data_IF_509990825359
#
_entry.id   IF_509990825359
#
_cell.length_a   1.000
_cell.length_b   1.000
_cell.length_c   1.000
_cell.angle_alpha   90.00
_cell.angle_beta   90.00
_cell.angle_gamma   90.00
#
_symmetry.space_group_name_H-M   'P 1'
#
loop_
_entity.id
_entity.type
_entity.pdbx_description
1 polymer ?
#
# COMPACT_ATOMS: atom_id res chain seq x y z
N UNK A 1 26.44 -18.56 -15.13
CA UNK A 1 25.38 -17.45 -14.65
C UNK A 1 24.12 -17.65 -15.41
N UNK A 2 23.55 -17.79 -16.48
CA UNK A 2 22.91 -18.11 -17.18
C UNK A 2 21.93 -19.28 -16.30
N UNK A 3 22.21 -20.47 -15.93
CA UNK A 3 21.75 -21.56 -15.22
C UNK A 3 21.43 -21.22 -14.43
N UNK A 4 21.92 -20.15 -13.54
CA UNK A 4 21.60 -20.44 -12.05
C UNK A 4 20.34 -18.78 -11.85
N UNK A 5 20.44 -18.29 -13.14
CA UNK A 5 19.33 -17.49 -13.38
C UNK A 5 17.88 -18.44 -13.79
N UNK A 6 18.00 -19.20 -14.33
CA UNK A 6 17.23 -20.20 -15.19
C UNK A 6 16.84 -20.93 -14.18
N UNK A 7 17.48 -21.51 -12.98
CA UNK A 7 17.27 -22.28 -12.00
C UNK A 7 16.22 -21.69 -11.00
N UNK A 8 16.53 -20.11 -11.34
CA UNK A 8 15.87 -19.41 -9.82
C UNK A 8 14.48 -18.96 -10.95
N UNK A 9 14.43 -18.82 -11.90
CA UNK A 9 13.03 -18.82 -12.88
C UNK A 9 12.49 -19.85 -12.64
N UNK A 10 13.15 -20.76 -12.80
CA UNK A 10 12.26 -22.40 -12.52
C UNK A 10 11.79 -22.50 -11.37
N UNK A 11 12.33 -22.34 -10.54
CA UNK A 11 12.13 -21.90 -8.73
C UNK A 11 11.00 -21.72 -8.08
N UNK A 12 11.23 -20.36 -9.14
CA UNK A 12 10.11 -19.32 -8.60
C UNK A 12 8.83 -19.63 -9.39
N UNK A 13 8.82 -20.46 -10.60
CA UNK A 13 7.16 -21.07 -11.10
C UNK A 13 6.95 -22.38 -10.47
N UNK A 14 8.20 -22.97 -10.00
CA UNK A 14 7.89 -24.44 -9.31
C UNK A 14 6.94 -24.21 -7.72
N UNK A 15 7.80 -22.64 -7.68
CA UNK A 15 6.56 -22.39 -5.60
C UNK A 15 4.88 -22.07 -6.21
N UNK A 16 4.75 -21.80 -7.72
CA UNK A 16 3.83 -21.74 -8.15
C UNK A 16 2.63 -22.69 -8.31
N UNK A 17 3.31 -23.98 -8.40
CA UNK A 17 2.47 -25.03 -8.66
C UNK A 17 2.16 -26.09 -7.36
N UNK A 18 1.23 -26.03 -7.29
CA UNK A 18 0.63 -27.24 -6.35
C UNK A 18 0.60 -28.86 -6.99
N UNK A 19 1.78 -29.37 -6.49
CA UNK A 19 2.23 -30.32 -7.24
C UNK A 19 1.83 -31.59 -6.06
N UNK A 20 1.14 -32.67 -6.04
CA UNK A 20 1.20 -33.95 -5.74
C UNK A 20 2.36 -34.73 -5.65
N UNK A 21 3.03 -35.06 -4.96
CA UNK A 21 3.73 -36.32 -5.15
C UNK A 21 3.34 -37.73 -4.46
N UNK A 22 3.06 -38.52 -5.69
CA UNK A 22 2.55 -40.16 -5.00
C UNK A 22 4.46 -40.61 -4.31
N UNK A 23 5.25 -40.43 -5.56
CA UNK A 23 6.84 -40.98 -4.66
C UNK A 23 6.92 -40.23 -3.36
N UNK A 24 7.33 -40.82 -2.14
CA UNK A 24 7.33 -40.23 -1.05
C UNK A 24 8.78 -40.01 -0.82
N UNK A 25 9.23 -39.64 0.04
CA UNK A 25 10.47 -38.78 0.13
C UNK A 25 11.47 -40.50 0.21
N UNK A 26 12.48 -40.16 -0.34
CA UNK A 26 13.54 -41.46 -0.69
C UNK A 26 13.32 -42.60 0.69
N UNK A 27 13.05 -43.50 0.65
CA UNK A 27 12.66 -44.28 1.63
C UNK A 27 11.12 -44.69 2.17
N UNK A 28 10.08 -44.07 1.34
CA UNK A 28 8.83 -44.34 1.23
C UNK A 28 8.17 -45.02 0.42
N UNK A 29 8.18 -46.25 0.53
CA UNK A 29 7.82 -46.86 -0.81
C UNK A 29 6.59 -47.35 -1.74
N UNK A 30 5.23 -46.91 -0.59
CA UNK A 30 4.03 -46.58 -1.17
C UNK A 30 3.87 -45.56 -0.35
N UNK A 31 2.97 -44.25 -0.82
CA UNK A 31 1.72 -43.67 -0.13
C UNK A 31 0.60 -43.78 -0.62
N UNK A 32 0.18 -44.76 0.34
CA UNK A 32 -1.10 -45.40 0.33
C UNK A 32 -2.39 -44.25 0.61
N UNK A 33 -1.82 -42.98 0.67
CA UNK A 33 -3.18 -42.34 1.48
C UNK A 33 -3.93 -41.79 -0.03
N UNK A 34 -5.12 -42.03 0.23
CA UNK A 34 -5.98 -41.27 -0.89
C UNK A 34 -5.52 -39.85 -1.37
N UNK A 35 -5.47 -39.79 -2.93
CA UNK A 35 -5.23 -38.57 -3.69
C UNK A 35 -6.24 -37.93 -3.22
N UNK A 36 -5.56 -36.30 -3.01
CA UNK A 36 -6.08 -34.97 -2.56
C UNK A 36 -7.26 -34.51 -3.82
N UNK A 37 -8.18 -34.31 -2.77
CA UNK A 37 -9.53 -34.30 -3.28
C UNK A 37 -10.02 -32.89 -3.27
N UNK A 38 -9.33 -31.76 -2.67
CA UNK A 38 -10.00 -30.34 -2.36
C UNK A 38 -7.96 -29.84 -1.84
N UNK A 39 -8.39 -28.70 -2.94
CA UNK A 39 -7.68 -27.28 -2.87
C UNK A 39 -8.48 -26.55 -2.17
N UNK A 40 -7.28 -26.15 -0.89
CA UNK A 40 -8.22 -25.09 -0.01
C UNK A 40 -7.45 -23.45 -0.64
N UNK A 41 -8.47 -22.32 -0.60
CA UNK A 41 -8.14 -21.34 -0.25
C UNK A 41 -8.45 -20.59 0.36
N UNK A 42 -7.82 -19.49 1.01
CA UNK A 42 -8.33 -18.76 1.72
C UNK A 42 -9.70 -17.55 1.35
N UNK A 43 -10.46 -17.22 1.64
CA UNK A 43 -11.57 -16.31 1.28
C UNK A 43 -10.93 -15.53 1.46
N UNK A 44 -11.06 -14.10 0.27
CA UNK A 44 -10.71 -12.60 0.56
C UNK A 44 -11.70 -11.98 0.97
N UNK A 45 -11.69 -11.23 1.98
CA UNK A 45 -13.46 -10.54 2.88
C UNK A 45 -12.60 -9.16 2.03
N UNK A 46 -14.00 -8.40 1.29
CA UNK A 46 -12.96 -7.00 1.19
C UNK A 46 -13.76 -5.98 2.21
N UNK A 47 -14.56 -6.41 3.33
CA UNK A 47 -14.86 -5.37 4.13
C UNK A 47 -14.28 -5.52 5.02
N UNK A 48 -13.04 -6.61 5.41
CA UNK A 48 -12.51 -6.68 6.42
C UNK A 48 -12.12 -5.63 7.08
N UNK A 49 -11.63 -5.29 8.66
CA UNK A 49 -11.76 -4.27 8.99
C UNK A 49 -10.33 -3.67 9.04
N UNK A 50 -9.32 -4.47 8.39
CA UNK A 50 -8.37 -3.66 8.33
C UNK A 50 -8.02 -2.99 6.97
N UNK A 51 -9.07 -3.22 6.28
CA UNK A 51 -8.81 -2.23 5.02
C UNK A 51 -9.68 -1.40 4.97
N UNK A 52 -10.20 -0.72 6.16
CA UNK A 52 -10.83 0.38 6.54
C UNK A 52 -9.79 1.68 6.87
N UNK A 53 -10.28 3.07 6.40
CA UNK A 53 -9.55 3.60 6.52
C UNK A 53 -10.48 5.11 7.07
N UNK A 54 -10.50 5.16 8.21
CA UNK A 54 -11.45 6.51 9.17
C UNK A 54 -12.69 5.39 8.85
N UNK A 55 -13.90 5.92 8.50
CA UNK A 55 -15.16 5.36 8.73
C UNK A 55 -15.51 4.55 7.00
N UNK A 56 -14.79 4.47 6.71
CA UNK A 56 -15.07 4.12 4.95
C UNK A 56 -14.00 2.96 4.62
N UNK A 57 -14.00 2.24 3.13
CA UNK A 57 -13.65 1.44 2.77
C UNK A 57 -12.17 2.14 2.25
N UNK A 58 -10.74 1.66 2.59
CA UNK A 58 -9.66 2.17 1.83
C UNK A 58 -9.48 2.80 0.69
N UNK A 59 -10.06 2.36 -0.38
CA UNK A 59 -9.95 3.04 -1.68
C UNK A 59 -10.93 4.12 -1.43
N UNK A 60 -12.04 4.16 -0.86
CA UNK A 60 -12.73 5.27 -1.59
C UNK A 60 -12.18 6.68 -0.50
N UNK A 61 -12.03 5.86 0.65
CA UNK A 61 -10.76 7.44 1.05
C UNK A 61 -9.81 8.14 0.78
N UNK A 62 -8.98 6.79 -0.32
CA UNK A 62 -7.86 7.24 -0.88
C UNK A 62 -8.41 8.16 -2.13
N UNK A 63 -9.62 7.83 -2.65
CA UNK A 63 -10.10 8.62 -3.81
C UNK A 63 -10.65 9.98 -3.05
N UNK A 64 -11.00 10.14 -2.25
CA UNK A 64 -11.02 11.65 -1.52
C UNK A 64 -10.19 11.67 -1.18
N UNK A 65 -8.80 11.73 -0.39
CA UNK A 65 -7.62 12.31 -0.58
C UNK A 65 -6.86 12.43 -1.94
N UNK A 66 -7.24 11.37 -3.35
CA UNK A 66 -6.44 12.12 -4.32
C UNK A 66 -7.40 13.52 -4.49
N UNK A 67 -8.52 13.16 -4.65
CA UNK A 67 -9.28 14.65 -5.18
C UNK A 67 -9.24 15.53 -4.69
N UNK A 68 -8.78 16.02 -2.93
CA UNK A 68 -8.67 16.85 -2.11
C UNK A 68 -7.39 17.29 -2.33
N UNK A 69 -6.48 16.71 -2.56
CA UNK A 69 -5.48 17.00 -2.65
C UNK A 69 -4.89 17.59 -4.06
N UNK A 70 -5.29 17.08 -5.40
CA UNK A 70 -5.40 17.74 -6.62
C UNK A 70 -6.57 19.21 -6.46
N UNK A 71 -7.07 19.21 -5.70
CA UNK A 71 -8.08 20.72 -5.67
C UNK A 71 -7.12 21.39 -4.82
N UNK A 72 -6.40 20.82 -3.94
CA UNK A 72 -5.58 21.68 -3.29
C UNK A 72 -4.17 22.12 -4.02
N UNK A 73 -3.58 21.43 -4.90
CA UNK A 73 -2.17 21.92 -5.86
C UNK A 73 -2.96 22.85 -6.96
N UNK A 74 -4.53 22.61 -6.88
CA UNK A 74 -4.63 23.69 -8.16
C UNK A 74 -4.88 24.59 -7.67
N UNK A 75 -5.61 24.86 -6.31
CA UNK A 75 -6.04 26.43 -5.48
C UNK A 75 -4.61 27.05 -5.25
N UNK A 76 -3.79 26.13 -4.36
CA UNK A 76 -2.21 26.82 -4.07
C UNK A 76 -1.90 27.38 -5.44
N UNK A 77 -1.29 26.56 -6.90
CA UNK A 77 -1.14 27.33 -7.51
C UNK A 77 -1.08 28.61 -8.48
N UNK A 78 -3.17 28.66 -8.37
CA UNK A 78 -3.86 29.64 -8.83
C UNK A 78 -3.16 30.60 -7.53
N UNK A 79 -3.69 30.54 -6.50
CA UNK A 79 -3.46 31.73 -5.33
C UNK A 79 -1.95 32.11 -5.47
N UNK A 80 -1.25 31.18 -5.73
CA UNK A 80 0.57 31.97 -5.50
C UNK A 80 0.32 32.68 -7.51
N UNK A 81 -0.39 32.59 -8.46
CA UNK A 81 -0.32 32.97 -9.28
C UNK A 81 -0.81 34.73 -9.18
N UNK A 82 -1.52 34.73 -8.42
CA UNK A 82 -2.61 36.08 -8.35
C UNK A 82 -1.71 37.09 -6.89
N UNK A 83 -1.42 36.66 -5.74
CA UNK A 83 -0.97 36.88 -4.68
C UNK A 83 0.78 37.32 -5.30
N UNK A 84 1.23 36.72 -6.16
CA UNK A 84 2.89 37.09 -6.49
C UNK A 84 2.88 38.08 -7.26
N UNK A 85 4.28 39.06 -6.38
CA UNK A 85 4.20 40.33 -6.82
C UNK A 85 5.06 40.43 -7.81
N UNK A 86 4.51 39.89 -9.16
CA UNK A 86 5.10 39.76 -10.63
C UNK A 86 6.02 41.03 -10.72
N UNK A 87 5.73 42.13 -10.26
CA UNK A 87 6.05 43.63 -10.72
C UNK A 87 7.06 43.84 -10.27
N UNK A 88 7.26 43.81 -8.79
CA UNK A 88 8.35 44.06 -7.82
C UNK A 88 9.75 43.54 -7.86
N UNK A 89 9.79 42.99 -8.84
CA UNK A 89 11.12 42.09 -9.41
C UNK A 89 12.25 43.45 -10.13
N UNK A 90 12.54 44.13 -9.75
CA UNK A 90 13.48 45.32 -10.39
C UNK A 90 14.08 44.90 -11.96
N UNK A 91 13.98 43.85 -11.95
CA UNK A 91 14.54 42.96 -13.27
C UNK A 91 13.53 42.45 -14.51
N UNK A 92 12.66 42.46 -13.91
CA UNK A 92 11.19 42.10 -14.49
C UNK A 92 10.92 40.97 -14.49
N UNK A 93 9.73 40.28 -14.95
CA UNK A 93 9.04 39.16 -14.95
C UNK A 93 9.93 37.69 -14.71
N UNK A 94 9.74 37.82 -13.60
CA UNK A 94 10.75 36.11 -12.80
C UNK A 94 10.49 35.13 -13.16
N UNK A 95 10.52 34.87 -14.73
CA UNK A 95 10.47 33.16 -15.03
C UNK A 95 11.41 32.24 -14.21
N UNK A 96 11.74 32.21 -13.48
CA UNK A 96 12.29 31.39 -12.82
C UNK A 96 11.30 31.18 -11.33
N UNK A 97 10.51 31.86 -11.07
CA UNK A 97 9.55 31.54 -10.25
C UNK A 97 8.10 30.56 -10.95
N UNK A 98 7.75 31.20 -12.08
CA UNK A 98 6.63 30.87 -13.00
C UNK A 98 7.27 29.34 -13.82
N UNK A 99 8.70 28.93 -13.99
CA UNK A 99 8.66 27.72 -14.34
C UNK A 99 8.55 26.25 -13.01
N UNK A 100 9.01 26.84 -11.88
CA UNK A 100 9.04 26.22 -10.39
C UNK A 100 7.48 26.39 -9.95
N UNK A 101 6.73 27.40 -10.14
CA UNK A 101 4.90 27.28 -9.82
C UNK A 101 4.58 26.51 -10.87
N UNK A 102 4.77 25.76 -12.10
CA UNK A 102 4.02 24.97 -12.92
C UNK A 102 4.80 23.62 -12.90
N UNK A 103 6.08 23.53 -12.39
CA UNK A 103 6.43 22.45 -11.93
C UNK A 103 6.02 21.49 -10.62
N UNK A 104 5.70 22.36 -10.13
CA UNK A 104 4.96 22.38 -8.78
C UNK A 104 3.50 21.57 -9.30
N UNK A 105 3.13 22.17 -9.93
CA UNK A 105 1.34 22.13 -10.15
C UNK A 105 1.58 20.45 -11.16
N UNK A 106 2.25 20.59 -12.25
CA UNK A 106 2.66 19.28 -12.91
C UNK A 106 2.70 18.27 -12.22
N UNK A 107 3.61 18.25 -10.91
CA UNK A 107 3.83 17.00 -10.17
C UNK A 107 2.99 16.60 -9.37
N UNK A 108 2.71 17.99 -8.90
CA UNK A 108 0.73 18.09 -8.06
C UNK A 108 -0.47 16.96 -8.70
N UNK A 109 -0.66 17.37 -9.82
CA UNK A 109 -1.60 16.83 -10.90
C UNK A 109 -1.16 14.85 -10.75
N UNK A 110 0.45 14.78 -11.40
CA UNK A 110 0.46 13.91 -11.68
C UNK A 110 0.38 12.83 -10.46
N UNK A 111 1.00 13.25 -9.04
CA UNK A 111 1.28 12.69 -7.99
C UNK A 111 -0.31 11.93 -7.75
N UNK A 112 -1.68 12.59 -7.77
CA UNK A 112 -2.75 12.66 -7.17
C UNK A 112 -3.36 11.90 -8.39
N UNK A 113 -3.12 11.77 -9.63
CA UNK A 113 -3.56 11.58 -11.06
C UNK A 113 -2.63 9.68 -10.85
N UNK A 114 -1.77 9.63 -10.45
CA UNK A 114 -1.54 7.86 -10.28
C UNK A 114 -2.52 7.28 -9.06
N UNK A 115 -2.85 8.18 -7.71
CA UNK A 115 -3.59 7.40 -7.09
C UNK A 115 -4.68 7.02 -7.76
N UNK A 116 -5.42 7.85 -8.57
CA UNK A 116 -6.84 7.68 -9.34
C UNK A 116 -6.49 6.72 -10.55
N UNK A 117 -5.64 6.80 -10.90
CA UNK A 117 -5.36 5.63 -11.86
C UNK A 117 -5.51 4.38 -11.20
N UNK A 118 -4.30 4.26 -10.00
CA UNK A 118 -4.07 2.88 -9.04
C UNK A 118 -5.75 2.22 -8.57
N UNK A 119 -6.58 3.30 -8.14
CA UNK A 119 -7.92 2.88 -7.97
C UNK A 119 -8.55 2.12 -8.77
N UNK A 120 -8.67 2.74 -10.33
CA UNK A 120 -9.28 2.51 -11.42
C UNK A 120 -8.60 1.01 -11.98
N UNK A 121 -7.67 1.17 -11.87
CA UNK A 121 -6.94 0.02 -12.43
C UNK A 121 -6.56 -1.13 -11.31
N UNK A 122 -7.30 -0.89 -10.09
CA UNK A 122 -6.95 -1.73 -9.28
C UNK A 122 -5.45 -2.13 -8.90
N UNK A 123 -4.39 -1.15 -8.88
CA UNK A 123 -2.98 -2.02 -9.24
C UNK A 123 -2.55 -1.08 -7.87
N UNK A 124 -1.64 -1.69 -6.83
CA UNK A 124 -0.82 -0.89 -5.85
C UNK A 124 0.60 -0.40 -6.23
N UNK A 125 1.03 -0.74 -7.25
CA UNK A 125 2.22 0.24 -7.71
C UNK A 125 2.34 1.55 -8.24
N UNK A 126 0.78 1.85 -8.68
CA UNK A 126 0.23 3.32 -9.18
C UNK A 126 0.32 3.83 -7.95
N UNK A 127 0.27 3.63 -6.85
CA UNK A 127 0.17 4.76 -5.60
C UNK A 127 1.55 4.69 -5.06
N UNK A 128 2.59 4.01 -5.19
CA UNK A 128 4.27 4.27 -5.01
C UNK A 128 4.28 5.70 -4.98
N UNK A 129 4.04 6.26 -5.53
CA UNK A 129 4.76 7.63 -6.18
C UNK A 129 3.99 8.64 -5.55
N UNK A 130 2.93 8.43 -4.96
CA UNK A 130 2.37 9.54 -4.24
C UNK A 130 2.30 9.64 -2.50
N UNK A 131 2.90 7.94 -1.87
CA UNK A 131 3.16 7.63 -0.63
C UNK A 131 4.91 7.92 -0.50
N UNK A 132 5.85 7.86 -1.63
CA UNK A 132 6.80 8.26 -1.70
C UNK A 132 6.98 10.08 -1.54
N UNK A 133 5.80 11.11 -1.92
CA UNK A 133 5.83 11.95 -2.41
C UNK A 133 5.39 12.63 -0.86
N UNK A 134 4.41 12.27 -0.46
CA UNK A 134 4.19 12.80 0.83
C UNK A 134 5.08 12.43 2.46
N UNK A 135 5.35 11.49 1.82
CA UNK A 135 6.70 10.70 2.80
C UNK A 135 7.71 12.08 3.18
N UNK A 136 7.73 12.48 1.97
CA UNK A 136 8.71 13.22 1.25
C UNK A 136 8.64 14.66 2.37
N UNK A 137 7.79 14.59 1.65
CA UNK A 137 7.39 16.02 2.06
C UNK A 137 6.73 16.53 3.38
N UNK A 138 6.47 15.29 3.95
CA UNK A 138 5.82 16.07 5.31
C UNK A 138 7.42 15.68 6.11
N UNK A 139 8.36 14.54 5.70
CA UNK A 139 9.95 14.85 6.49
C UNK A 139 10.69 16.15 6.51
N UNK A 140 10.45 16.88 5.28
CA UNK A 140 11.25 17.92 5.33
C UNK A 140 10.41 19.20 5.97
N UNK A 141 9.01 19.06 5.54
CA UNK A 141 8.09 19.90 6.13
C UNK A 141 8.85 19.93 8.02
N UNK A 142 8.49 18.54 8.48
CA UNK A 142 8.79 19.00 9.85
C UNK A 142 10.18 19.04 10.17
N UNK A 143 11.17 19.00 9.30
CA UNK A 143 12.86 19.74 9.42
C UNK A 143 12.35 20.87 10.00
N UNK A 144 11.95 21.93 8.44
CA UNK A 144 11.63 22.89 8.40
C UNK A 144 11.24 23.87 9.76
N UNK A 145 10.00 23.18 10.22
CA UNK A 145 9.14 23.26 11.08
C UNK A 145 9.96 23.73 12.58
N UNK A 146 10.94 22.30 12.96
CA UNK A 146 11.83 22.16 13.64
C UNK A 146 12.76 23.63 13.96
N UNK A 147 13.48 23.79 12.90
CA UNK A 147 14.41 24.81 12.70
C UNK A 147 13.60 26.02 13.07
N UNK A 148 12.68 26.53 12.05
CA UNK A 148 11.97 27.86 12.78
C UNK A 148 11.48 28.25 14.07
N UNK A 149 10.83 27.10 14.65
CA UNK A 149 10.84 27.21 15.95
C UNK A 149 11.85 27.26 16.90
N UNK A 150 12.92 26.55 16.87
CA UNK A 150 14.34 26.69 17.40
C UNK A 150 14.97 28.36 16.92
N UNK A 151 14.88 28.14 15.75
CA UNK A 151 15.28 29.88 15.44
C UNK A 151 14.37 30.60 16.21
N UNK A 152 13.38 30.83 16.41
CA UNK A 152 12.04 31.79 17.14
C UNK A 152 12.43 31.85 19.18
N UNK A 153 12.40 30.67 19.62
CA UNK A 153 13.02 29.93 20.59
C UNK A 153 14.56 31.22 20.74
N UNK A 154 15.04 30.65 20.09
CA UNK A 154 16.87 31.69 20.01
C UNK A 154 16.83 32.99 19.58
N UNK A 155 15.90 33.59 19.25
CA UNK A 155 16.11 34.96 18.52
C UNK A 155 15.48 35.91 19.75
N UNK A 156 14.99 35.20 20.80
CA UNK A 156 14.62 36.87 22.03
C UNK A 156 13.19 37.49 21.11
N UNK A 157 12.53 37.02 20.17
CA UNK A 157 11.42 37.51 19.42
C UNK A 157 10.13 36.84 20.36
N UNK A 158 10.82 35.46 21.06
CA UNK A 158 9.06 35.31 21.97
C UNK A 158 8.93 36.06 22.99
N UNK A 159 9.85 37.32 24.01
CA UNK A 159 9.35 37.91 24.72
C UNK A 159 8.96 39.05 23.95
N UNK A 160 9.77 39.52 23.10
CA UNK A 160 9.19 41.02 22.56
C UNK A 160 7.55 41.09 21.88
N UNK A 161 6.89 40.96 22.81
CA UNK A 161 5.07 41.28 22.11
C UNK A 161 5.22 42.25 21.16
N UNK A 162 4.61 41.45 19.66
CA UNK A 162 4.56 42.56 18.99
C UNK A 162 3.60 44.00 19.65
N UNK A 163 4.09 44.91 18.89
CA UNK A 163 3.04 46.06 19.39
C UNK A 163 1.93 45.87 17.97
N UNK A 164 2.35 45.22 17.32
CA UNK A 164 1.64 45.26 15.78
C UNK A 164 0.75 44.57 15.44
N UNK A 165 -0.42 44.44 16.13
CA UNK A 165 -1.27 43.52 15.92
C UNK A 165 -1.43 42.61 14.56
N UNK A 166 -1.01 42.90 13.64
CA UNK A 166 -1.37 41.71 12.11
C UNK A 166 0.15 40.93 12.10
N UNK A 167 1.34 40.07 13.13
CA UNK A 167 2.20 39.99 12.92
C UNK A 167 1.53 38.56 13.74
N UNK A 168 1.92 37.46 13.18
CA UNK A 168 1.59 36.26 13.31
C UNK A 168 1.98 35.40 14.47
N UNK A 169 1.54 35.23 15.56
CA UNK A 169 2.48 34.37 16.61
C UNK A 169 2.97 33.08 16.20
N UNK A 170 3.94 32.88 17.37
CA UNK A 170 4.54 31.31 16.60
C UNK A 170 3.19 30.08 16.96
N UNK A 171 2.29 30.45 18.09
CA UNK A 171 0.94 29.50 18.23
C UNK A 171 0.52 29.43 16.94
N UNK A 172 -0.20 30.47 16.55
CA UNK A 172 -0.82 30.42 15.03
C UNK A 172 -0.07 30.23 14.20
N UNK A 173 1.30 30.04 14.05
CA UNK A 173 2.09 29.56 12.55
C UNK A 173 2.14 28.35 13.39
N UNK A 174 2.52 27.60 14.47
CA UNK A 174 3.10 26.54 14.64
C UNK A 174 1.05 25.29 14.51
N UNK A 175 0.03 26.25 14.55
CA UNK A 175 -1.36 25.63 14.98
C UNK A 175 -1.85 25.37 13.11
N UNK A 176 -1.32 26.25 12.20
CA UNK A 176 -1.56 26.59 10.94
C UNK A 176 -0.52 25.36 10.24
N UNK A 177 0.96 25.29 10.73
CA UNK A 177 1.80 24.23 10.19
C UNK A 177 1.11 22.63 10.85
N UNK A 178 0.78 22.61 12.06
CA UNK A 178 0.26 21.42 12.44
C UNK A 178 -0.78 20.50 11.46
N UNK A 179 -1.43 21.65 11.21
CA UNK A 179 -3.33 21.42 10.81
C UNK A 179 -2.26 20.64 9.30
N UNK A 180 -1.70 21.45 8.19
CA UNK A 180 -1.33 21.17 7.48
C UNK A 180 -0.59 19.62 7.51
N UNK A 181 0.33 19.66 8.27
CA UNK A 181 0.56 18.18 8.17
C UNK A 181 -0.20 17.28 8.29
N UNK A 182 -1.13 17.32 9.40
CA UNK A 182 -1.76 16.19 10.07
C UNK A 182 -2.99 16.11 8.39
N UNK A 183 -3.11 16.92 7.82
CA UNK A 183 -3.61 16.72 6.65
C UNK A 183 -2.89 15.86 6.08
N UNK A 184 -2.11 15.86 5.43
CA UNK A 184 -1.06 15.06 4.80
C UNK A 184 -0.69 13.72 4.90
N UNK A 185 -0.76 14.08 6.26
CA UNK A 185 -0.97 12.70 7.47
C UNK A 185 -1.76 11.75 7.30
N UNK A 186 -3.16 12.10 7.26
CA UNK A 186 -4.24 11.26 6.65
C UNK A 186 -4.69 11.05 5.25
N UNK A 187 -4.04 11.94 4.68
CA UNK A 187 -4.30 11.86 3.19
C UNK A 187 -2.84 10.35 2.50
N UNK A 188 -1.91 11.00 3.51
CA UNK A 188 -0.74 9.13 3.18
C UNK A 188 -1.08 8.04 4.02
N UNK A 189 -1.79 7.85 4.95
CA UNK A 189 -2.35 6.74 6.06
C UNK A 189 -3.78 6.40 4.99
N UNK A 190 -4.41 6.94 4.26
CA UNK A 190 -5.85 6.74 3.39
C UNK A 190 -5.44 5.98 2.05
N UNK A 191 -4.12 6.41 1.40
CA UNK A 191 -3.48 5.97 0.23
C UNK A 191 -2.79 4.29 0.14
N UNK A 192 -1.92 4.62 1.65
CA UNK A 192 -1.04 3.60 2.40
C UNK A 192 -1.96 2.60 2.51
N UNK A 193 -3.17 2.27 3.55
CA UNK A 193 -4.14 1.60 3.39
C UNK A 193 -4.79 1.28 2.04
N UNK A 194 -5.16 1.89 0.69
CA UNK A 194 -5.29 1.39 -0.37
C UNK A 194 -4.36 0.62 -1.18
N UNK A 195 -3.48 0.94 -0.70
CA UNK A 195 -2.50 0.11 -1.63
C UNK A 195 -1.98 -1.35 -0.92
N UNK A 196 -2.01 -1.63 0.23
CA UNK A 196 -2.00 -2.99 1.54
C UNK A 196 -3.63 -3.27 0.86
N UNK A 197 -4.84 -2.60 0.75
CA UNK A 197 -5.44 -3.89 0.09
C UNK A 197 -5.58 -4.42 -1.33
N UNK A 198 -4.88 -3.84 -2.21
CA UNK A 198 -4.55 -3.82 -3.71
C UNK A 198 -3.82 -4.89 -3.69
N UNK A 199 -2.46 -4.73 -2.96
CA UNK A 199 -1.30 -6.19 -2.69
C UNK A 199 -2.21 -7.14 -1.82
N UNK A 200 -3.17 -6.97 -0.99
CA UNK A 200 -3.91 -8.46 -0.96
C UNK A 200 -4.89 -9.28 -1.98
N UNK A 201 -5.50 -8.08 -2.31
CA UNK A 201 -6.53 -8.64 -3.32
C UNK A 201 -5.39 -9.40 -4.84
N UNK A 202 -4.21 -8.65 -5.03
CA UNK A 202 -3.56 -9.23 -6.08
C UNK A 202 -2.83 -10.95 -5.67
N UNK A 203 -2.15 -10.77 -4.26
CA UNK A 203 -1.70 -11.68 -4.28
C UNK A 203 -3.00 -12.88 -4.02
N UNK A 204 -4.44 -12.83 -3.34
CA UNK A 204 -5.40 -13.38 -3.45
C UNK A 204 -5.50 -14.01 -4.85
N UNK A 205 -5.84 -12.94 -6.06
CA UNK A 205 -5.81 -13.27 -7.03
C UNK A 205 -4.95 -14.34 -7.89
N UNK A 206 -3.83 -14.04 -7.09
CA UNK A 206 -2.62 -15.29 -7.86
C UNK A 206 -2.99 -16.66 -7.37
N UNK A 207 -3.11 -16.61 -5.93
CA UNK A 207 -4.20 -17.88 -4.99
C UNK A 207 -4.86 -18.60 -5.75
N UNK A 208 -6.10 -17.72 -6.36
CA UNK A 208 -7.25 -18.71 -6.68
C UNK A 208 -6.77 -19.02 -8.00
N UNK A 209 -5.78 -18.46 -9.02
CA UNK A 209 -5.54 -18.78 -10.55
C UNK A 209 -4.60 -19.84 -10.03
N UNK A 210 -3.56 -20.10 -9.30
CA UNK A 210 -2.47 -21.59 -8.94
C UNK A 210 -3.56 -22.69 -8.59
N UNK A 211 -4.57 -22.32 -7.87
CA UNK A 211 -5.82 -23.49 -7.46
C UNK A 211 -6.42 -23.94 -8.63
N UNK A 212 -6.53 -22.83 -9.69
CA UNK A 212 -7.40 -23.32 -10.82
C UNK A 212 -6.40 -23.68 -12.08
N UNK A 213 -5.29 -23.81 -11.52
CA UNK A 213 -4.28 -24.22 -13.24
C UNK A 213 -3.96 -26.05 -12.24
N UNK A 214 -4.19 -25.75 -10.58
CA UNK A 214 -4.21 -27.01 -10.14
C UNK A 214 -5.60 -27.91 -10.49
N UNK A 215 -6.32 -27.52 -10.60
CA UNK A 215 -7.41 -27.98 -11.14
C UNK A 215 -7.38 -28.59 -12.59
N UNK A 216 -6.99 -27.64 -13.56
CA UNK A 216 -7.31 -28.11 -15.06
C UNK A 216 -6.18 -29.33 -15.19
N UNK A 217 -5.04 -29.45 -14.51
CA UNK A 217 -3.93 -30.94 -14.17
C UNK A 217 -4.96 -31.80 -13.65
N UNK A 218 -5.68 -31.75 -12.67
CA UNK A 218 -6.34 -32.91 -11.79
C UNK A 218 -7.59 -32.30 -11.41
N UNK A 219 -8.75 -32.66 -12.91
CA UNK A 219 -9.83 -32.25 -12.89
C UNK A 219 -11.17 -32.99 -11.51
N UNK A 220 -10.50 -34.12 -10.91
CA UNK A 220 -11.44 -35.02 -10.02
C UNK A 220 -10.68 -33.59 -8.74
N UNK A 221 -10.04 -32.92 -8.79
CA UNK A 221 -9.92 -31.73 -7.40
C UNK A 221 -10.94 -30.37 -7.46
N UNK A 222 -11.48 -30.11 -6.26
CA UNK A 222 -12.52 -29.48 -6.13
C UNK A 222 -11.45 -28.20 -5.35
N UNK A 223 -11.83 -26.80 -5.68
CA UNK A 223 -11.67 -25.90 -4.87
C UNK A 223 -12.78 -25.48 -3.94
N UNK A 224 -12.13 -25.19 -2.59
CA UNK A 224 -12.76 -25.04 -1.82
C UNK A 224 -12.30 -23.94 -1.19
N UNK A 225 -13.07 -22.67 -0.93
CA UNK A 225 -12.81 -21.17 -0.05
C UNK A 225 -12.85 -21.49 1.35
N UNK A 226 -11.78 -21.42 2.38
CA UNK A 226 -12.41 -21.19 3.61
C UNK A 226 -12.28 -20.08 4.30
N UNK A 227 -12.74 -19.56 5.32
CA UNK A 227 -12.80 -18.55 5.64
C UNK A 227 -11.40 -18.70 7.52
N UNK A 228 -11.02 -18.01 8.26
CA UNK A 228 -10.35 -17.83 9.12
C UNK A 228 -11.22 -18.63 10.28
N UNK A 229 -12.77 -18.77 10.29
CA UNK A 229 -13.62 -19.41 11.49
C UNK A 229 -13.54 -20.68 11.04
N UNK A 230 -12.99 -21.35 9.92
CA UNK A 230 -13.04 -22.79 9.61
C UNK A 230 -11.93 -23.75 9.70
N UNK A 231 -12.32 -24.61 10.45
CA UNK A 231 -11.26 -25.53 11.68
C UNK A 231 -11.20 -26.34 9.99
N UNK A 232 -9.64 -26.00 9.08
CA UNK A 232 -9.08 -27.21 8.54
C UNK A 232 -8.27 -27.98 9.51
N UNK A 233 -8.87 -29.01 9.69
CA UNK A 233 -7.83 -30.38 9.85
C UNK A 233 -6.60 -30.03 9.55
N UNK A 234 -5.47 -29.69 10.75
CA UNK A 234 -4.02 -30.02 10.09
C UNK A 234 -4.14 -31.30 9.16
N UNK A 235 -2.86 -31.20 7.94
CA UNK A 235 -2.77 -32.60 8.06
C UNK A 235 -1.83 -33.09 8.57
N UNK A 236 -2.38 -33.98 9.22
CA UNK A 236 -1.72 -35.29 10.24
C UNK A 236 -0.86 -36.01 9.55
N UNK A 237 0.62 -36.01 9.43
CA UNK A 237 1.55 -37.08 9.48
C UNK A 237 1.23 -38.28 10.33
N UNK A 238 1.28 -39.80 9.90
CA UNK A 238 1.06 -40.78 10.44
C UNK A 238 2.04 -41.01 12.04
N UNK A 239 2.73 -39.89 11.78
CA UNK A 239 4.26 -40.17 12.98
C UNK A 239 3.38 -38.81 13.69
N UNK A 240 2.58 -38.55 14.15
CA UNK A 240 1.82 -37.10 14.89
C UNK A 240 2.42 -36.48 15.44
N UNK A 241 3.42 -35.93 14.40
CA UNK A 241 4.21 -34.74 13.99
C UNK A 241 3.53 -33.54 13.94
N UNK A 242 3.43 -32.25 14.45
CA UNK A 242 2.31 -31.14 13.48
C UNK A 242 3.62 -30.41 12.72
N UNK A 243 3.08 -30.54 11.16
CA UNK A 243 3.86 -29.70 10.44
C UNK A 243 4.06 -28.68 10.70
N UNK A 244 4.49 -28.15 10.86
CA UNK A 244 5.51 -26.41 11.38
C UNK A 244 5.23 -25.81 9.94
N UNK A 245 4.26 -25.07 9.58
CA UNK A 245 4.17 -24.22 8.45
C UNK A 245 5.10 -22.84 9.12
N UNK A 246 5.83 -23.11 8.55
CA UNK A 246 6.22 -21.38 8.45
C UNK A 246 5.23 -20.79 7.90
N UNK A 247 5.43 -19.40 8.18
CA UNK A 247 4.00 -18.83 7.82
C UNK A 247 2.95 -18.75 6.74
N UNK A 248 1.96 -19.39 7.00
CA UNK A 248 1.61 -19.98 6.27
C UNK A 248 1.68 -19.95 4.87
N UNK A 249 1.95 -21.34 4.29
CA UNK A 249 1.90 -20.96 2.64
C UNK A 249 0.03 -21.12 2.72
N UNK A 250 -0.75 -20.48 1.87
CA UNK A 250 -2.11 -20.24 2.02
C UNK A 250 -2.68 -21.19 0.71
N UNK A 251 -2.27 -22.01 0.58
CA UNK A 251 -2.76 -22.67 -0.19
C UNK A 251 -2.38 -24.54 0.24
N UNK A 252 -3.16 -25.10 1.03
CA UNK A 252 -3.19 -26.15 1.49
C UNK A 252 -3.86 -27.50 0.75
N UNK A 253 -3.04 -28.29 0.37
CA UNK A 253 -3.49 -29.80 -0.36
C UNK A 253 -4.29 -30.52 0.99
N UNK A 254 -5.93 -30.72 0.93
CA UNK A 254 -6.27 -31.80 2.10
C UNK A 254 -6.56 -33.20 1.29
N UNK A 255 -6.58 -34.37 1.56
CA UNK A 255 -7.27 -35.71 1.63
C UNK A 255 -8.27 -35.99 2.46
N UNK A 256 -9.61 -35.98 1.61
CA UNK A 256 -10.87 -36.26 2.22
C UNK A 256 -10.89 -37.61 3.06
N UNK A 257 -10.73 -37.37 4.56
CA UNK A 257 -10.68 -38.73 5.26
C UNK A 257 -12.36 -39.25 5.39
N UNK A 258 -13.13 -38.75 4.66
CA UNK A 258 -14.65 -39.38 4.92
C UNK A 258 -15.15 -40.02 3.56
N UNK A 259 -14.51 -41.48 3.34
CA UNK A 259 -15.25 -42.36 3.05
C UNK A 259 -15.46 -43.34 3.35
N UNK A 260 -16.45 -43.53 4.21
CA UNK A 260 -16.90 -44.60 4.91
C UNK A 260 -17.28 -45.34 3.60
#
# INVERSE_FOLDING_TARGET
MVDRVMGWLKRRSENSQVTYSRFGLPGDEVDERPPPTHIHVAHFDDDAPEFRAFFTHSTRAAAIAAGFGLSCSLFSFVMFLFEFRWDDHGRGFDFGTVVASLLFLIIGILVHWQVLMGIKKESAIHLIPAIMVYTFMIVIELIIYVLAANHMVNSTALFSYPNDKQTPTFLTLSVFYLTIVGIQTTMLLSISKARNYFEAKDIHRREVAVAEHGKRQNMAMQIVYVKDSDNIAPLRDTDGGTVVTSPPPRVILAANDDIA
#
